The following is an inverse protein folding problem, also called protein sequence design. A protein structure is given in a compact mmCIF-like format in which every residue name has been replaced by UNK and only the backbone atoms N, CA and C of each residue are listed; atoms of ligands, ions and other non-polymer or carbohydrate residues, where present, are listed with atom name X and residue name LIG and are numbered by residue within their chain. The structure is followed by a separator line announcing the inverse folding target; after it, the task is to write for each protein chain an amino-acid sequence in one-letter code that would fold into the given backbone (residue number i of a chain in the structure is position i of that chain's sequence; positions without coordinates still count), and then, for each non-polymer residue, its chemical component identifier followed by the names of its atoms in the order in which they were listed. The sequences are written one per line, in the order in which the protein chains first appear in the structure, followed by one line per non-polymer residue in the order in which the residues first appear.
data_IF_210715017316
#
_entry.id   IF_210715017316
#
_cell.length_a   1.000
_cell.length_b   1.000
_cell.length_c   1.000
_cell.angle_alpha   90.00
_cell.angle_beta   90.00
_cell.angle_gamma   90.00
#
_symmetry.space_group_name_H-M   'P 1'
#
loop_
_entity.id
_entity.type
_entity.pdbx_description
1 polymer ?
#
# COMPACT_ATOMS: atom_id res chain seq x y z
N UNK A 1 65.19 10.23 -12.31
CA UNK A 1 64.83 9.25 -13.31
C UNK A 1 64.09 8.04 -12.29
N UNK A 2 63.12 7.41 -12.89
CA UNK A 2 62.63 6.97 -13.84
C UNK A 2 61.15 7.66 -13.75
N UNK A 3 60.51 7.86 -15.11
CA UNK A 3 58.97 8.08 -14.79
C UNK A 3 58.34 6.35 -15.72
N UNK A 4 57.46 6.21 -15.28
CA UNK A 4 56.70 5.00 -15.90
C UNK A 4 55.39 5.39 -16.74
N UNK A 5 55.51 6.20 -17.81
CA UNK A 5 54.01 5.99 -18.34
C UNK A 5 53.81 4.46 -19.25
N UNK A 6 52.37 4.40 -18.63
CA UNK A 6 51.71 3.24 -19.18
C UNK A 6 50.79 3.78 -20.01
N UNK A 7 50.79 3.49 -21.86
CA UNK A 7 49.62 4.10 -22.59
C UNK A 7 48.28 3.46 -22.61
N UNK A 8 47.42 3.95 -22.20
CA UNK A 8 46.06 3.03 -23.00
C UNK A 8 45.94 2.69 -24.47
N UNK A 9 45.52 1.69 -24.73
CA UNK A 9 45.04 1.47 -25.93
C UNK A 9 43.82 1.78 -26.22
N UNK A 10 43.50 2.08 -27.75
CA UNK A 10 42.13 2.98 -28.31
C UNK A 10 40.99 1.79 -28.25
N UNK A 11 40.02 2.04 -27.99
CA UNK A 11 38.68 0.74 -28.51
C UNK A 11 38.57 1.44 -30.07
N UNK A 12 37.54 0.09 -30.68
CA UNK A 12 37.20 0.15 -32.01
C UNK A 12 35.89 0.56 -32.38
N UNK A 13 35.74 1.49 -33.35
CA UNK A 13 34.50 2.38 -33.83
C UNK A 13 33.34 1.22 -33.94
N UNK A 14 31.97 2.06 -34.14
CA UNK A 14 30.92 0.86 -33.75
C UNK A 14 30.12 0.94 -35.69
N UNK A 15 30.42 -0.83 -36.16
CA UNK A 15 29.79 -1.27 -37.05
C UNK A 15 28.32 -0.46 -37.67
N UNK A 16 28.21 0.04 -38.87
CA UNK A 16 26.76 0.45 -39.58
C UNK A 16 25.81 -0.77 -39.71
N UNK A 17 24.76 0.22 -39.27
CA UNK A 17 23.36 -0.87 -39.47
C UNK A 17 23.63 -0.97 -41.65
N UNK A 18 22.26 -2.03 -41.98
CA UNK A 18 21.89 -2.31 -43.18
C UNK A 18 20.74 -2.31 -43.06
N UNK A 19 19.95 -1.18 -44.04
CA UNK A 19 18.61 -1.31 -45.34
C UNK A 19 17.68 -1.88 -44.62
N UNK A 20 16.53 -1.29 -44.91
CA UNK A 20 15.42 -1.52 -45.08
C UNK A 20 15.18 -2.64 -46.38
N UNK A 21 14.10 -3.65 -46.35
CA UNK A 21 13.20 -4.32 -47.00
C UNK A 21 12.19 -4.69 -47.05
N UNK A 22 11.33 -4.27 -48.00
CA UNK A 22 10.22 -4.55 -48.92
C UNK A 22 8.84 -4.93 -47.86
N UNK A 23 7.49 -4.28 -48.23
CA UNK A 23 6.25 -4.88 -47.77
C UNK A 23 6.02 -6.37 -48.33
N UNK A 24 5.39 -7.23 -47.84
CA UNK A 24 4.16 -7.99 -47.88
C UNK A 24 3.30 -8.14 -47.41
N UNK A 25 2.18 -7.65 -47.87
CA UNK A 25 0.90 -7.36 -47.68
C UNK A 25 0.58 -9.08 -47.33
N UNK A 26 -0.36 -9.25 -45.87
CA UNK A 26 -0.41 -10.12 -45.34
C UNK A 26 -2.30 -9.57 -45.00
N UNK A 27 -2.98 -10.43 -45.49
CA UNK A 27 -4.82 -9.97 -45.17
C UNK A 27 -4.88 -11.29 -44.43
N UNK A 28 -5.20 -10.33 -43.07
CA UNK A 28 -5.77 -10.46 -41.92
C UNK A 28 -7.10 -10.57 -41.02
N UNK A 29 -8.05 -11.10 -41.61
CA UNK A 29 -9.68 -10.95 -41.02
C UNK A 29 -10.04 -10.35 -40.07
N UNK A 30 -10.90 -9.41 -40.38
CA UNK A 30 -11.56 -9.13 -39.39
C UNK A 30 -12.44 -9.20 -38.33
N UNK A 31 -11.45 -9.45 -36.85
CA UNK A 31 -11.71 -10.24 -35.68
C UNK A 31 -11.53 -8.93 -35.10
N UNK A 32 -13.17 -8.69 -34.22
CA UNK A 32 -13.63 -7.82 -33.34
C UNK A 32 -12.25 -7.47 -32.67
N UNK A 33 -12.49 -5.70 -32.92
CA UNK A 33 -11.52 -4.87 -32.08
C UNK A 33 -12.06 -4.80 -30.51
N UNK A 34 -11.44 -5.83 -29.92
CA UNK A 34 -11.77 -5.76 -28.36
C UNK A 34 -10.61 -3.80 -28.30
N UNK A 35 -11.29 -2.60 -28.02
CA UNK A 35 -10.49 -1.41 -28.38
C UNK A 35 -9.90 -1.56 -26.52
N UNK A 36 -8.37 -1.49 -27.13
CA UNK A 36 -7.65 -1.53 -26.11
C UNK A 36 -8.23 -0.35 -25.29
N UNK A 37 -7.92 -0.79 -23.79
CA UNK A 37 -7.67 0.26 -22.98
C UNK A 37 -6.58 1.14 -22.68
N UNK A 38 -7.38 2.82 -22.56
CA UNK A 38 -6.34 4.30 -22.52
C UNK A 38 -4.87 3.22 -21.47
N UNK A 39 -3.67 3.47 -21.73
CA UNK A 39 -2.94 3.25 -20.69
C UNK A 39 -3.30 4.11 -19.68
N UNK A 40 -2.24 3.69 -18.08
CA UNK A 40 -2.58 3.89 -17.14
C UNK A 40 -1.53 5.34 -17.08
N UNK A 41 -1.60 6.60 -16.60
CA UNK A 41 -1.17 7.83 -16.67
C UNK A 41 -0.60 7.89 -15.22
N UNK A 42 0.60 8.14 -14.84
CA UNK A 42 0.59 8.67 -13.03
C UNK A 42 1.61 9.94 -13.57
N UNK A 43 0.98 10.83 -12.26
CA UNK A 43 1.66 11.83 -12.50
C UNK A 43 1.94 12.12 -10.93
N UNK A 44 2.94 12.88 -10.06
CA UNK A 44 3.77 12.97 -9.16
C UNK A 44 4.41 11.97 -8.53
N UNK A 45 5.43 12.22 -7.61
CA UNK A 45 6.41 10.58 -7.32
C UNK A 45 6.81 11.19 -5.89
N UNK A 46 5.62 10.56 -4.89
CA UNK A 46 5.35 9.46 -5.06
C UNK A 46 4.14 9.84 -6.28
N UNK A 47 3.29 8.78 -6.74
CA UNK A 47 1.94 8.76 -7.29
C UNK A 47 1.15 9.59 -6.49
N UNK A 48 0.95 10.83 -7.28
CA UNK A 48 -0.36 11.66 -6.69
C UNK A 48 -1.80 11.37 -7.40
N UNK A 49 -1.89 11.57 -8.69
CA UNK A 49 -2.63 11.79 -9.96
C UNK A 49 -2.50 10.68 -10.56
N UNK A 50 -3.88 9.60 -10.91
CA UNK A 50 -3.74 8.03 -11.56
C UNK A 50 -4.74 8.17 -12.70
N UNK A 51 -4.50 8.58 -14.16
CA UNK A 51 -5.29 8.10 -14.42
C UNK A 51 -5.60 7.01 -15.37
N UNK A 52 -6.76 6.46 -14.62
CA UNK A 52 -7.07 4.59 -14.73
C UNK A 52 -8.48 4.54 -15.15
N UNK A 53 -8.89 4.87 -17.10
CA UNK A 53 -10.07 4.80 -17.39
C UNK A 53 -9.81 3.60 -18.30
N UNK A 54 -11.49 3.29 -17.75
CA UNK A 54 -12.08 1.76 -17.79
C UNK A 54 -11.80 1.12 -17.13
N UNK A 55 -10.84 1.06 -16.14
CA UNK A 55 -10.25 0.10 -15.24
C UNK A 55 -10.88 -0.62 -14.21
N UNK A 56 -11.22 -1.81 -13.42
CA UNK A 56 -11.74 -1.74 -12.24
C UNK A 56 -10.71 -1.37 -11.28
N UNK A 57 -11.02 -0.61 -10.13
CA UNK A 57 -10.20 -0.55 -9.38
C UNK A 57 -10.53 -1.47 -8.04
N UNK A 58 -9.82 -1.83 -7.26
CA UNK A 58 -10.16 -2.36 -5.86
C UNK A 58 -9.25 -1.29 -5.07
N UNK A 59 -9.89 -1.51 -3.82
CA UNK A 59 -9.66 -0.73 -2.69
C UNK A 59 -9.31 -1.77 -1.48
N UNK A 60 -8.45 -1.87 -0.68
CA UNK A 60 -8.17 -2.67 0.60
C UNK A 60 -7.88 -1.91 1.46
N UNK A 61 -8.75 -2.38 2.92
CA UNK A 61 -7.94 -1.13 3.81
C UNK A 61 -7.12 -2.23 5.03
N UNK A 62 -6.88 -1.36 5.95
CA UNK A 62 -5.75 -1.72 7.17
C UNK A 62 -5.53 -3.36 7.33
N UNK A 63 -4.41 -3.52 6.98
CA UNK A 63 -3.91 -5.60 7.17
C UNK A 63 -2.81 -5.35 8.47
N UNK A 64 -2.43 -4.62 8.97
CA UNK A 64 -1.54 -5.12 10.46
C UNK A 64 -1.28 -6.12 10.48
N UNK A 65 0.11 -6.58 9.94
CA UNK A 65 1.10 -7.61 10.16
C UNK A 65 0.05 -9.14 9.83
N UNK A 66 -1.20 -9.12 9.31
CA UNK A 66 -1.81 -9.99 9.36
C UNK A 66 -1.71 -10.68 7.92
N UNK A 67 -0.57 -11.67 7.27
CA UNK A 67 -0.40 -12.14 5.96
C UNK A 67 -1.69 -13.11 5.46
N UNK A 68 -1.52 -13.53 6.58
CA UNK A 68 -3.44 -14.59 6.14
C UNK A 68 -4.67 -13.98 5.42
N UNK A 69 -4.58 -12.54 6.64
CA UNK A 69 -6.03 -11.87 6.27
C UNK A 69 -5.51 -11.20 4.77
N UNK A 70 -4.76 -10.91 4.31
CA UNK A 70 -4.33 -10.07 3.48
C UNK A 70 -4.23 -11.20 2.69
N UNK A 71 -3.33 -11.85 1.70
CA UNK A 71 -4.00 -12.95 0.92
C UNK A 71 -5.40 -13.61 0.84
N UNK A 72 -6.47 -13.74 2.24
CA UNK A 72 -7.53 -13.89 1.83
C UNK A 72 -8.45 -12.47 1.28
N UNK A 73 -8.37 -11.58 1.92
CA UNK A 73 -8.57 -10.27 0.80
C UNK A 73 -8.25 -10.17 -0.72
N UNK A 74 -7.00 -10.19 -1.04
CA UNK A 74 -6.89 -10.36 -2.45
C UNK A 74 -7.10 -10.86 -3.27
N UNK A 75 -7.57 -12.19 -2.74
CA UNK A 75 -7.85 -13.53 -3.19
C UNK A 75 -9.49 -13.77 -3.54
N UNK A 76 -10.05 -13.31 -2.76
CA UNK A 76 -11.88 -12.84 -2.71
C UNK A 76 -12.19 -11.54 -3.52
N UNK A 77 -10.72 -10.28 -3.71
CA UNK A 77 -10.44 -9.83 -4.47
C UNK A 77 -10.57 -10.02 -5.86
N UNK A 78 -10.72 -11.10 -6.57
CA UNK A 78 -9.71 -11.70 -7.23
C UNK A 78 -8.44 -11.06 -8.02
N UNK A 79 -7.82 -10.40 -7.23
CA UNK A 79 -6.03 -9.63 -7.95
C UNK A 79 -5.37 -10.94 -7.20
N UNK A 80 -5.39 -11.95 -6.26
CA UNK A 80 -4.36 -12.80 -6.06
C UNK A 80 -4.90 -14.27 -6.47
N UNK A 81 -4.08 -15.10 -6.65
CA UNK A 81 -4.21 -16.39 -6.83
C UNK A 81 -4.18 -17.18 -5.32
N UNK A 82 -5.63 -18.06 -5.61
CA UNK A 82 -5.92 -19.01 -4.73
C UNK A 82 -5.25 -20.20 -4.47
N UNK A 83 -4.06 -20.65 -5.21
CA UNK A 83 -3.44 -21.59 -5.46
C UNK A 83 -2.05 -21.86 -4.28
N UNK A 84 -1.75 -20.24 -3.78
CA UNK A 84 -1.34 -20.24 -2.59
C UNK A 84 0.88 -20.13 -3.60
N UNK A 85 0.37 -19.49 -4.70
CA UNK A 85 1.57 -19.19 -5.28
C UNK A 85 1.67 -17.42 -5.47
N UNK A 86 0.75 -16.71 -5.08
CA UNK A 86 0.85 -15.66 -4.83
C UNK A 86 0.93 -15.16 -6.27
N UNK A 87 0.34 -15.10 -7.26
CA UNK A 87 0.00 -14.27 -8.75
C UNK A 87 -0.78 -13.51 -8.98
N UNK A 88 -0.38 -12.53 -9.36
CA UNK A 88 -1.55 -11.79 -10.03
C UNK A 88 -2.66 -11.75 -10.80
N UNK A 89 -3.79 -12.09 -10.30
CA UNK A 89 -4.98 -12.60 -11.03
C UNK A 89 -6.06 -11.60 -11.41
N UNK A 90 -5.69 -10.27 -11.21
CA UNK A 90 -6.58 -9.07 -11.35
C UNK A 90 -6.44 -8.71 -13.08
N UNK A 91 -5.61 -8.77 -13.69
CA UNK A 91 -5.11 -8.53 -14.91
C UNK A 91 -5.26 -7.17 -15.38
N UNK A 92 -6.04 -6.34 -16.02
CA UNK A 92 -5.91 -4.60 -15.97
C UNK A 92 -6.24 -4.13 -15.24
N UNK A 93 -6.63 -4.13 -13.62
CA UNK A 93 -7.05 -4.17 -12.46
C UNK A 93 -5.80 -2.72 -11.67
N UNK A 94 -6.15 -1.35 -11.25
CA UNK A 94 -5.91 -1.14 -10.32
C UNK A 94 -6.56 -1.52 -8.56
N UNK A 95 -5.06 -2.10 -7.78
CA UNK A 95 -5.17 -2.47 -6.67
C UNK A 95 -4.98 -0.86 -5.59
N UNK A 96 -5.34 -0.92 -4.48
CA UNK A 96 -4.64 0.61 -3.92
C UNK A 96 -5.39 -0.35 -2.53
N UNK A 97 -4.17 -0.20 -1.51
CA UNK A 97 -4.18 -0.40 -0.02
C UNK A 97 -3.62 0.67 0.49
N UNK A 98 -4.87 0.90 1.92
CA UNK A 98 -5.23 2.09 2.15
C UNK A 98 -3.96 2.54 3.58
N UNK A 99 -2.79 1.76 3.42
CA UNK A 99 -1.72 2.04 4.56
C UNK A 99 -2.46 1.19 5.52
N UNK A 100 -1.52 1.26 6.66
CA UNK A 100 -1.62 0.95 8.30
C UNK A 100 -0.93 -1.20 7.33
N UNK A 101 -0.28 -1.01 7.27
CA UNK A 101 0.42 -2.78 6.71
C UNK A 101 1.01 -3.28 8.24
N UNK A 102 2.01 -2.14 8.50
CA UNK A 102 2.61 -2.25 9.46
C UNK A 102 1.70 -2.38 11.22
N UNK A 103 2.54 -2.88 12.20
CA UNK A 103 2.03 -3.37 13.60
C UNK A 103 1.23 -4.12 13.48
N UNK A 104 0.47 -4.26 14.75
CA UNK A 104 -0.20 -5.38 15.39
C UNK A 104 -0.07 -6.89 15.27
N UNK A 105 0.48 -6.85 14.37
CA UNK A 105 0.62 -8.68 13.58
C UNK A 105 2.42 -9.14 13.43
N UNK A 106 2.96 -9.68 12.69
CA UNK A 106 4.40 -10.25 13.13
C UNK A 106 4.57 -10.97 11.56
N UNK A 107 4.05 -10.15 10.23
CA UNK A 107 4.59 -10.70 8.65
C UNK A 107 4.14 -9.46 8.19
N UNK A 108 4.92 -8.14 8.68
CA UNK A 108 4.82 -6.75 8.28
C UNK A 108 5.45 -6.74 6.72
N UNK A 109 6.91 -7.19 6.81
CA UNK A 109 7.66 -7.28 5.83
C UNK A 109 6.95 -8.16 4.59
N UNK A 110 6.22 -8.98 4.72
CA UNK A 110 6.14 -10.42 4.01
C UNK A 110 5.25 -10.16 3.12
N UNK A 111 4.19 -8.86 4.07
CA UNK A 111 2.95 -7.89 3.25
C UNK A 111 3.49 -7.06 2.10
N UNK A 112 4.59 -6.20 3.05
CA UNK A 112 4.82 -5.03 2.17
C UNK A 112 5.81 -6.05 0.54
N UNK A 113 6.49 -6.69 0.96
CA UNK A 113 6.99 -7.43 -0.14
C UNK A 113 6.12 -8.31 -1.22
N UNK A 114 5.26 -8.70 -0.69
CA UNK A 114 3.70 -9.34 -1.52
C UNK A 114 2.90 -8.06 -2.70
N UNK A 115 3.13 -7.08 -1.79
CA UNK A 115 2.20 -5.89 -2.65
C UNK A 115 3.36 -5.52 -3.91
N UNK A 116 4.68 -5.45 -3.30
CA UNK A 116 5.57 -5.16 -4.37
C UNK A 116 6.09 -6.18 -5.53
N UNK A 117 6.14 -7.53 -5.13
CA UNK A 117 5.57 -8.35 -5.99
C UNK A 117 4.44 -8.50 -7.33
N UNK A 118 3.31 -7.67 -7.10
CA UNK A 118 2.10 -8.00 -7.40
C UNK A 118 1.94 -6.91 -8.12
N UNK A 119 2.47 -6.02 -7.54
CA UNK A 119 2.69 -4.62 -8.33
C UNK A 119 3.90 -4.41 -10.10
N UNK A 120 4.94 -5.48 -9.92
CA UNK A 120 5.37 -6.01 -11.16
C UNK A 120 4.69 -6.69 -11.78
N UNK A 121 3.68 -7.68 -11.44
CA UNK A 121 3.20 -8.50 -12.22
C UNK A 121 1.70 -7.93 -12.67
N UNK A 122 1.60 -6.87 -12.29
CA UNK A 122 0.25 -6.36 -11.93
C UNK A 122 0.59 -5.29 -13.80
N UNK A 123 1.77 -4.51 -13.43
CA UNK A 123 2.27 -3.31 -14.49
C UNK A 123 2.08 -4.38 -15.84
N UNK A 124 3.12 -5.72 -15.78
CA UNK A 124 2.96 -6.82 -17.01
C UNK A 124 1.72 -7.22 -17.67
N UNK A 125 0.36 -7.34 -16.98
CA UNK A 125 -0.82 -7.31 -17.38
C UNK A 125 -1.56 -6.25 -17.98
N UNK A 126 -1.31 -4.75 -17.19
CA UNK A 126 -1.97 -3.53 -18.02
C UNK A 126 -2.40 -3.13 -16.38
N UNK A 127 -2.48 -3.70 -15.74
CA UNK A 127 -3.09 -2.77 -14.20
C UNK A 127 -2.01 -2.51 -13.17
N UNK A 128 -2.35 -2.53 -12.48
CA UNK A 128 -1.31 -1.52 -11.50
C UNK A 128 -1.62 -1.57 -10.05
N UNK A 129 -0.60 -1.43 -9.03
CA UNK A 129 -0.31 -1.73 -7.69
C UNK A 129 -0.40 -0.37 -7.16
N UNK A 130 -0.71 0.53 -6.08
CA UNK A 130 -0.63 1.58 -5.40
C UNK A 130 -0.53 1.54 -3.94
N UNK A 131 -0.01 1.56 -3.08
CA UNK A 131 -0.24 1.67 -1.40
C UNK A 131 -0.56 3.85 -1.05
N UNK A 132 -1.18 3.86 -0.14
CA UNK A 132 -0.55 5.19 0.91
C UNK A 132 -0.29 4.98 1.89
N UNK A 133 0.72 5.82 2.69
CA UNK A 133 0.87 5.62 3.99
C UNK A 133 0.13 5.91 5.17
N UNK A 134 0.08 4.90 5.84
CA UNK A 134 -0.88 4.89 7.08
C UNK A 134 -0.37 5.61 8.47
N UNK A 135 -0.92 5.91 9.35
CA UNK A 135 -0.37 6.22 10.47
C UNK A 135 0.72 5.25 11.20
N UNK A 136 0.67 3.81 11.31
CA UNK A 136 1.70 2.82 11.54
C UNK A 136 2.90 3.03 10.77
N UNK A 137 3.13 3.43 9.21
CA UNK A 137 4.12 3.72 8.17
C UNK A 137 4.68 4.72 9.22
N UNK A 138 4.03 5.71 9.31
CA UNK A 138 4.53 7.46 9.31
C UNK A 138 5.65 7.38 10.75
N UNK A 139 4.86 6.31 11.77
CA UNK A 139 4.68 6.16 13.25
C UNK A 139 6.39 5.77 13.35
N UNK A 140 6.55 4.45 12.86
CA UNK A 140 7.83 3.42 12.48
C UNK A 140 9.08 4.15 12.01
N UNK A 141 8.51 5.32 10.98
CA UNK A 141 10.05 5.97 9.97
C UNK A 141 10.41 6.86 11.14
N UNK A 142 9.43 7.75 11.87
CA UNK A 142 9.81 8.29 13.19
C UNK A 142 10.50 7.56 14.68
N UNK A 143 10.34 6.36 14.29
CA UNK A 143 10.78 5.43 15.82
C UNK A 143 9.45 5.26 16.94
N UNK A 144 8.73 5.81 16.87
CA UNK A 144 7.63 5.06 17.28
C UNK A 144 7.05 3.77 17.20
N UNK A 145 7.60 2.92 17.81
CA UNK A 145 7.56 1.34 17.99
C UNK A 145 6.45 0.81 18.78
N UNK A 146 5.68 2.01 19.55
CA UNK A 146 4.45 1.24 20.40
C UNK A 146 3.26 0.64 20.05
N UNK A 147 3.69 0.16 19.12
CA UNK A 147 2.39 -0.90 18.71
C UNK A 147 2.94 -1.78 17.91
N UNK A 148 4.65 -2.44 17.68
CA UNK A 148 4.94 -3.42 17.10
C UNK A 148 5.20 -4.41 18.38
N UNK A 149 4.21 -5.55 17.57
CA UNK A 149 4.70 -7.03 18.42
C UNK A 149 6.06 -7.48 18.45
N UNK A 150 6.34 -8.46 18.99
CA UNK A 150 7.79 -8.82 19.49
C UNK A 150 7.92 -9.34 18.34
N UNK A 151 7.30 -10.64 17.44
CA UNK A 151 7.50 -11.39 16.48
C UNK A 151 8.08 -10.62 15.33
N UNK A 152 7.58 -9.01 15.06
CA UNK A 152 7.29 -8.39 14.43
C UNK A 152 9.09 -7.71 14.14
N UNK A 153 9.62 -7.82 15.42
CA UNK A 153 11.20 -7.12 15.64
C UNK A 153 11.56 -8.39 15.06
N UNK A 154 11.58 -9.74 15.61
CA UNK A 154 12.29 -10.60 14.93
C UNK A 154 12.05 -10.66 13.72
N UNK A 155 11.04 -10.34 12.70
CA UNK A 155 10.69 -10.67 11.30
C UNK A 155 12.03 -9.41 10.89
N UNK A 156 12.10 -8.30 11.24
CA UNK A 156 13.21 -7.32 11.35
C UNK A 156 14.73 -7.77 11.17
N UNK A 157 14.58 -8.62 12.16
CA UNK A 157 16.39 -8.88 12.36
C UNK A 157 16.39 -10.39 10.94
N UNK A 158 14.99 -11.06 11.08
CA UNK A 158 15.57 -12.40 10.26
C UNK A 158 15.37 -11.95 8.44
N UNK A 159 15.00 -10.95 8.26
CA UNK A 159 15.35 -10.17 7.00
C UNK A 159 16.55 -9.47 6.59
N UNK A 160 16.73 -8.71 7.42
CA UNK A 160 18.56 -8.05 7.64
C UNK A 160 19.57 -9.23 7.56
N UNK A 161 19.22 -10.57 7.88
CA UNK A 161 20.24 -11.73 8.05
C UNK A 161 19.68 -11.95 6.33
N UNK A 162 18.83 -12.35 6.05
CA UNK A 162 18.32 -12.63 4.89
C UNK A 162 18.94 -11.78 3.66
N UNK A 163 18.95 -10.40 3.83
CA UNK A 163 19.40 -9.40 3.04
C UNK A 163 21.07 -9.73 2.90
N UNK A 164 21.65 -9.96 3.95
CA UNK A 164 23.03 -10.56 3.54
C UNK A 164 23.53 -11.21 2.54
N UNK A 165 22.52 -12.50 2.76
CA UNK A 165 22.64 -13.42 1.56
C UNK A 165 22.51 -13.45 0.20
N UNK A 166 22.00 -11.78 -0.14
CA UNK A 166 21.52 -11.27 -1.59
C UNK A 166 22.91 -9.83 -1.73
N UNK A 167 23.94 -10.12 -1.08
CA UNK A 167 24.94 -8.94 -1.28
C UNK A 167 24.54 -7.66 -1.05
N UNK A 168 23.35 -7.51 -0.60
CA UNK A 168 22.36 -6.45 -0.28
C UNK A 168 21.66 -6.05 -1.82
N UNK A 169 21.51 -6.37 -2.47
CA UNK A 169 20.52 -6.62 -3.34
C UNK A 169 19.01 -6.41 -3.03
N UNK A 170 19.08 -5.41 -2.76
CA UNK A 170 17.19 -4.92 -2.00
C UNK A 170 16.12 -5.51 -2.81
N UNK A 171 16.19 -4.82 -4.35
CA UNK A 171 15.18 -5.21 -5.15
C UNK A 171 15.08 -6.93 -5.91
N UNK A 172 15.70 -7.52 -5.49
CA UNK A 172 15.66 -9.07 -5.33
C UNK A 172 15.42 -9.96 -4.13
N UNK A 173 15.88 -9.22 -2.79
CA UNK A 173 15.61 -9.78 -1.84
C UNK A 173 14.41 -9.33 -1.70
N UNK A 174 13.73 -8.24 -1.68
CA UNK A 174 12.63 -7.68 -0.79
C UNK A 174 11.37 -8.32 -1.54
N UNK A 175 11.52 -8.32 -3.07
CA UNK A 175 10.42 -9.22 -3.95
C UNK A 175 10.43 -10.66 -3.54
N UNK A 176 11.36 -11.55 -2.71
CA UNK A 176 11.33 -12.93 -2.73
C UNK A 176 10.95 -12.71 -1.35
N UNK A 177 11.09 -12.01 -0.36
CA UNK A 177 10.63 -12.02 0.87
C UNK A 177 9.45 -13.13 1.57
N UNK A 178 8.43 -12.38 0.69
CA UNK A 178 6.96 -12.94 1.41
C UNK A 178 6.76 -14.62 1.06
N UNK A 179 8.07 -15.32 -0.42
CA UNK A 179 7.80 -16.50 -0.65
C UNK A 179 8.68 -17.42 0.65
N UNK A 180 9.40 -16.81 1.52
CA UNK A 180 10.36 -17.21 2.21
C UNK A 180 10.27 -16.84 3.50
N UNK A 181 10.18 -16.19 4.07
CA UNK A 181 9.59 -15.36 5.30
C UNK A 181 8.74 -16.42 6.17
N UNK A 182 8.07 -17.19 6.01
CA UNK A 182 7.77 -18.32 6.87
C UNK A 182 8.45 -19.79 7.51
N UNK A 183 9.39 -20.05 5.93
CA UNK A 183 10.52 -20.53 6.32
C UNK A 183 11.28 -20.59 7.62
N UNK A 184 11.64 -18.84 7.40
CA UNK A 184 12.80 -18.61 8.35
C UNK A 184 12.07 -18.43 9.63
N UNK A 185 10.76 -17.78 9.61
CA UNK A 185 9.57 -17.59 11.25
C UNK A 185 9.89 -18.90 12.17
N UNK A 186 9.54 -20.21 10.84
CA UNK A 186 9.74 -21.59 11.69
C UNK A 186 10.35 -22.06 11.88
N UNK A 187 12.19 -21.39 11.24
CA UNK A 187 13.19 -22.28 11.68
C UNK A 187 13.63 -21.45 13.23
N UNK A 188 13.34 -20.25 12.99
CA UNK A 188 14.09 -19.41 13.97
C UNK A 188 13.13 -19.88 15.27
N UNK A 189 12.05 -20.34 15.34
CA UNK A 189 11.02 -20.83 16.40
C UNK A 189 11.71 -22.21 16.61
N UNK A 190 12.27 -22.74 16.21
CA UNK A 190 13.01 -24.01 16.56
C UNK A 190 14.55 -23.94 17.01
N UNK A 191 15.06 -22.68 16.63
CA UNK A 191 16.17 -22.57 17.12
C UNK A 191 16.00 -21.66 18.75
N UNK A 192 14.94 -21.08 18.57
CA UNK A 192 14.68 -20.29 20.27
C UNK A 192 15.10 -20.88 21.06
N UNK A 193 14.38 -22.51 21.27
CA UNK A 193 14.48 -23.45 22.22
C UNK A 193 15.90 -24.01 22.86
N UNK A 194 17.00 -23.36 21.90
CA UNK A 194 18.73 -23.19 22.25
C UNK A 194 19.33 -22.38 22.91
N UNK A 195 18.48 -21.03 23.11
CA UNK A 195 19.32 -19.71 23.04
C UNK A 195 18.79 -19.03 24.05
N UNK A 196 18.84 -18.05 25.10
CA UNK A 196 18.61 -17.33 26.13
C UNK A 196 17.88 -15.73 25.06
N UNK A 197 16.67 -15.24 26.35
CA UNK A 197 15.35 -14.88 25.37
C UNK A 197 16.37 -13.10 25.45
N UNK A 198 16.95 -12.85 25.71
CA UNK A 198 17.12 -11.39 26.01
C UNK A 198 17.65 -10.72 24.98
N UNK A 199 19.10 -11.14 24.08
CA UNK A 199 19.74 -10.73 22.93
C UNK A 199 18.67 -10.92 21.67
N UNK A 200 18.15 -11.40 21.26
CA UNK A 200 16.68 -11.76 20.34
C UNK A 200 16.09 -10.49 20.44
N UNK A 201 15.65 -9.73 21.36
CA UNK A 201 14.75 -8.99 21.32
C UNK A 201 15.83 -7.83 21.16
N UNK A 202 16.40 -7.15 21.73
CA UNK A 202 17.64 -6.08 21.43
C UNK A 202 17.99 -5.99 19.80
N UNK A 203 18.64 -7.42 19.42
CA UNK A 203 19.02 -7.11 17.84
C UNK A 203 17.61 -7.03 16.90
N UNK A 204 16.63 -7.42 17.02
CA UNK A 204 15.28 -6.86 16.43
C UNK A 204 14.92 -5.80 16.41
N UNK A 205 15.16 -4.65 17.99
CA UNK A 205 14.62 -3.94 18.20
C UNK A 205 15.99 -2.95 16.81
N UNK A 206 17.15 -2.67 17.04
CA UNK A 206 18.36 -2.18 16.38
C UNK A 206 18.03 -2.29 14.78
N UNK A 207 17.84 -3.26 14.56
CA UNK A 207 17.13 -3.80 13.22
C UNK A 207 15.78 -3.13 12.47
N UNK A 208 14.91 -3.32 13.08
CA UNK A 208 13.76 -2.16 12.86
C UNK A 208 14.33 -1.25 13.06
N UNK A 209 15.31 -0.75 13.19
CA UNK A 209 15.15 0.97 13.81
C UNK A 209 16.44 1.30 12.28
N UNK A 210 16.84 0.08 12.20
CA UNK A 210 17.85 0.42 10.96
C UNK A 210 17.14 0.33 9.48
N UNK A 211 16.16 -0.41 9.34
CA UNK A 211 15.20 -0.93 8.25
C UNK A 211 14.54 0.38 8.21
N UNK A 212 13.98 1.14 9.31
CA UNK A 212 12.30 2.28 9.07
C UNK A 212 13.04 3.30 9.35
N UNK A 213 14.37 3.76 9.99
CA UNK A 213 14.69 5.15 10.19
C UNK A 213 14.52 6.23 9.22
N UNK A 214 14.66 7.24 9.15
CA UNK A 214 14.38 8.13 7.53
C UNK A 214 16.00 7.56 6.39
N UNK A 215 15.84 7.36 5.70
CA UNK A 215 16.61 6.76 4.41
C UNK A 215 17.15 5.25 4.94
N UNK A 216 16.72 4.59 5.99
CA UNK A 216 16.59 3.13 5.85
C UNK A 216 15.55 2.59 4.80
N UNK A 217 16.27 1.25 4.41
CA UNK A 217 15.62 0.92 2.95
C UNK A 217 14.34 0.79 2.98
N UNK A 218 13.88 0.09 4.33
CA UNK A 218 12.32 0.35 4.16
C UNK A 218 11.23 1.53 4.30
N UNK A 219 12.05 2.05 5.24
CA UNK A 219 11.72 4.38 4.89
C UNK A 219 11.38 4.38 3.54
N UNK A 220 12.47 4.09 2.57
CA UNK A 220 12.76 4.41 1.50
C UNK A 220 11.67 3.80 0.54
N UNK A 221 11.75 2.59 0.27
CA UNK A 221 10.08 2.10 -0.16
C UNK A 221 8.91 2.82 0.27
N UNK A 222 8.47 2.81 1.73
CA UNK A 222 7.28 3.74 2.08
C UNK A 222 7.40 4.56 1.84
N UNK A 223 8.72 5.15 1.32
CA UNK A 223 8.55 6.75 0.30
C UNK A 223 8.05 6.91 -1.11
N UNK A 224 7.88 5.47 -1.30
CA UNK A 224 7.19 5.54 -3.02
C UNK A 224 5.46 5.72 -2.51
N UNK A 225 5.51 5.68 -1.30
CA UNK A 225 3.67 5.69 -1.06
C UNK A 225 3.74 7.18 -0.88
N UNK A 226 2.15 7.72 -1.49
CA UNK A 226 1.63 8.46 -1.47
C UNK A 226 1.35 8.47 -0.16
N UNK A 227 0.45 10.16 0.64
CA UNK A 227 -0.03 9.87 1.77
C UNK A 227 -1.70 10.34 1.17
N UNK A 228 -1.60 10.97 -0.02
CA UNK A 228 -3.22 10.78 -0.74
C UNK A 228 -2.93 10.65 -2.41
N UNK A 229 -4.07 9.64 -2.65
CA UNK A 229 -3.70 8.99 -3.93
C UNK A 229 -5.54 9.95 -4.47
N UNK A 230 -5.01 10.20 -5.91
CA UNK A 230 -6.17 10.33 -6.74
C UNK A 230 -5.94 9.51 -7.61
N UNK A 231 -7.18 8.72 -8.16
CA UNK A 231 -7.44 7.26 -9.32
C UNK A 231 -8.77 8.06 -9.87
N UNK A 232 -8.25 8.35 -11.20
CA UNK A 232 -9.51 9.11 -11.72
C UNK A 232 -10.36 9.81 -10.76
N UNK A 233 -11.76 10.02 -10.78
CA UNK A 233 -12.40 10.71 -9.67
C UNK A 233 -12.35 10.40 -7.96
N UNK A 234 -11.79 9.29 -8.03
CA UNK A 234 -11.59 8.87 -6.20
C UNK A 234 -10.41 9.10 -5.96
N UNK A 235 -10.44 9.77 -4.46
CA UNK A 235 -10.11 10.13 -3.65
C UNK A 235 -9.16 8.82 -2.55
N UNK A 236 -7.71 8.06 -2.58
CA UNK A 236 -7.70 7.30 -1.14
C UNK A 236 -6.81 8.03 -0.16
N UNK A 237 -6.84 7.78 0.74
CA UNK A 237 -6.02 8.27 1.99
C UNK A 237 -6.12 7.57 3.22
N UNK A 238 -5.29 7.05 4.18
CA UNK A 238 -5.65 6.29 5.17
C UNK A 238 -6.68 7.32 6.16
N UNK A 239 -6.62 8.30 6.70
CA UNK A 239 -8.04 8.60 7.51
C UNK A 239 -8.47 9.78 6.71
N UNK A 240 -8.00 10.38 6.22
CA UNK A 240 -9.05 11.20 5.39
C UNK A 240 -8.47 13.19 5.13
N UNK A 241 -8.69 13.23 3.75
CA UNK A 241 -8.43 15.38 3.62
C UNK A 241 -9.75 15.65 4.12
N UNK A 242 -8.62 17.32 4.35
CA UNK A 242 -9.76 18.19 4.86
C UNK A 242 -9.11 19.27 3.87
N UNK A 243 -10.07 20.17 3.68
CA UNK A 243 -10.32 21.62 3.11
C UNK A 243 -8.43 22.37 2.99
N UNK A 244 -8.08 21.90 4.48
CA UNK A 244 -6.86 22.86 4.34
C UNK A 244 -5.56 21.71 4.04
N UNK A 245 -5.96 21.04 4.31
CA UNK A 245 -4.74 19.70 3.12
C UNK A 245 -5.03 20.05 1.62
N UNK A 246 -5.95 20.03 1.14
CA UNK A 246 -5.98 20.21 -0.34
C UNK A 246 -5.85 22.04 -0.56
N UNK A 247 -5.67 22.87 0.38
CA UNK A 247 -5.39 24.58 0.25
C UNK A 247 -3.79 23.93 0.22
N UNK A 248 -3.14 23.30 0.88
CA UNK A 248 -1.85 23.39 1.54
C UNK A 248 -0.97 22.60 0.23
N UNK A 249 -1.95 21.53 -0.66
CA UNK A 249 -1.52 20.90 -1.73
C UNK A 249 -1.06 19.75 -1.45
N UNK A 250 -2.20 18.52 -2.26
CA UNK A 250 -1.77 17.21 -1.76
C UNK A 250 -0.28 16.66 -2.42
N UNK A 251 -0.14 17.00 -3.16
CA UNK A 251 1.31 16.75 -4.49
C UNK A 251 2.68 17.00 -3.80
N UNK A 252 2.32 18.34 -3.32
CA UNK A 252 3.46 18.63 -2.07
C UNK A 252 3.17 18.10 -0.68
N UNK A 253 2.85 17.66 -0.35
CA UNK A 253 2.50 16.80 0.84
C UNK A 253 3.14 15.48 0.68
N UNK A 254 2.70 15.20 -0.54
CA UNK A 254 3.31 13.62 -0.95
C UNK A 254 5.02 13.61 -1.03
N UNK A 255 5.27 15.08 -1.83
CA UNK A 255 6.64 14.70 -1.77
C UNK A 255 7.38 15.66 -0.53
N UNK A 256 6.82 16.02 0.52
CA UNK A 256 7.70 16.50 1.28
C UNK A 256 7.68 15.01 2.25
N UNK A 257 6.74 14.24 2.58
CA UNK A 257 6.71 13.15 3.47
C UNK A 257 7.66 11.91 2.67
N UNK A 258 7.68 11.98 1.08
CA UNK A 258 8.50 11.67 0.69
C UNK A 258 9.82 11.52 0.54
N UNK A 259 10.43 12.56 0.98
CA UNK A 259 11.82 13.11 1.38
C UNK A 259 12.38 13.51 2.39
N UNK A 260 11.22 13.03 3.50
CA UNK A 260 11.55 13.43 5.10
C UNK A 260 11.51 11.25 5.01
N UNK A 261 10.67 10.36 4.57
CA UNK A 261 11.00 9.45 4.71
C UNK A 261 12.79 8.42 4.06
N UNK A 262 13.02 9.67 3.02
CA UNK A 262 14.50 8.96 2.20
C UNK A 262 15.12 9.73 3.30
N UNK A 263 15.38 10.33 4.25
CA UNK A 263 16.39 11.24 4.77
C UNK A 263 17.08 12.45 4.04
N UNK A 264 16.91 12.98 2.55
CA UNK A 264 16.55 13.73 1.69
C UNK A 264 16.10 15.18 2.33
N UNK A 265 16.80 15.90 3.40
CA UNK A 265 16.86 16.80 3.64
C UNK A 265 17.11 18.16 2.52
N UNK A 266 16.31 19.00 2.44
CA UNK A 266 17.04 19.98 1.30
C UNK A 266 17.11 21.26 2.70
N UNK A 267 18.13 22.26 2.43
CA UNK A 267 19.12 22.69 3.61
C UNK A 267 17.62 24.15 4.24
N UNK A 268 16.86 24.52 3.02
CA UNK A 268 15.80 25.54 3.07
C UNK A 268 14.25 24.89 3.88
N UNK A 269 14.08 24.17 3.52
CA UNK A 269 13.01 22.92 4.87
C UNK A 269 13.54 22.25 6.31
N UNK A 270 12.55 23.45 6.97
CA UNK A 270 12.61 22.74 8.16
C UNK A 270 12.88 21.22 8.63
N UNK A 271 13.70 20.75 9.39
CA UNK A 271 14.00 19.66 9.72
C UNK A 271 13.02 18.66 10.11
N UNK A 272 12.07 19.31 9.74
CA UNK A 272 10.74 18.40 10.93
C UNK A 272 9.67 17.38 9.79
N UNK A 273 9.47 16.46 10.23
CA UNK A 273 8.28 15.37 9.65
C UNK A 273 7.14 16.36 9.33
N UNK A 274 6.43 15.91 8.37
CA UNK A 274 5.39 16.72 7.85
C UNK A 274 4.04 16.55 8.63
N UNK A 275 3.79 18.23 9.96
CA UNK A 275 3.47 17.47 10.61
C UNK A 275 1.57 17.43 10.20
N UNK A 276 1.18 18.20 9.21
CA UNK A 276 0.00 18.27 8.55
C UNK A 276 -0.52 17.02 7.88
N UNK A 277 0.32 15.89 7.44
CA UNK A 277 0.54 14.78 6.77
C UNK A 277 0.01 13.52 8.10
N UNK A 278 1.44 13.63 8.77
CA UNK A 278 1.57 12.46 9.58
C UNK A 278 1.65 12.47 11.21
N UNK A 279 1.42 13.85 11.68
CA UNK A 279 0.93 13.70 13.03
C UNK A 279 -0.06 14.87 13.48
N UNK A 280 -0.95 14.46 14.65
CA UNK A 280 -1.67 15.25 14.99
C UNK A 280 -3.20 14.51 14.70
N UNK A 281 -4.56 14.94 15.46
CA UNK A 281 -5.78 14.72 15.20
C UNK A 281 -6.10 14.55 14.11
N UNK A 282 -6.05 16.15 12.99
CA UNK A 282 -6.63 16.43 12.10
C UNK A 282 -5.47 16.00 11.04
N UNK A 283 -4.58 15.84 11.05
CA UNK A 283 -3.55 15.10 9.67
C UNK A 283 -4.33 13.94 8.96
N UNK A 284 -3.70 14.03 7.69
CA UNK A 284 -4.28 13.07 6.72
C UNK A 284 -4.13 11.87 7.06
N UNK A 285 -3.79 11.21 7.85
CA UNK A 285 -3.32 9.71 8.79
C UNK A 285 -3.83 9.52 10.06
N UNK A 286 -4.44 10.56 10.31
CA UNK A 286 -4.75 10.73 11.77
C UNK A 286 -6.08 10.82 11.55
N UNK A 287 -6.88 11.85 11.40
CA UNK A 287 -8.21 12.16 10.80
C UNK A 287 -9.15 11.06 11.01
N UNK A 288 -10.10 11.30 11.65
CA UNK A 288 -11.32 10.00 12.01
C UNK A 288 -12.47 11.27 11.89
N UNK A 289 -12.72 12.26 11.39
CA UNK A 289 -13.71 13.29 11.11
C UNK A 289 -14.55 12.52 10.37
N UNK A 290 -14.48 11.34 9.34
CA UNK A 290 -15.17 11.16 8.60
C UNK A 290 -16.20 9.69 8.42
N UNK A 291 -14.75 9.23 9.78
CA UNK A 291 -15.73 7.55 9.92
C UNK A 291 -16.23 7.60 11.46
N UNK A 292 -16.54 8.75 11.67
CA UNK A 292 -17.83 8.86 13.12
C UNK A 292 -18.41 8.10 12.92
N UNK A 293 -19.09 6.76 14.24
CA UNK A 293 -20.73 6.59 13.81
C UNK A 293 -21.65 7.87 13.75
N UNK A 294 -22.25 8.11 13.41
CA UNK A 294 -23.38 8.73 12.70
C UNK A 294 -24.64 9.00 13.59
N UNK A 295 -24.39 7.30 14.47
CA UNK A 295 -25.90 7.15 15.54
C UNK A 295 -25.84 7.86 16.73
N UNK A 296 -24.10 8.71 17.00
CA UNK A 296 -23.38 9.42 18.02
C UNK A 296 -23.92 10.93 17.94
N UNK A 297 -24.09 11.29 16.71
CA UNK A 297 -24.20 12.36 16.11
C UNK A 297 -25.61 13.64 16.23
N UNK A 298 -25.51 14.87 16.64
CA UNK A 298 -26.54 15.55 16.27
C UNK A 298 -26.94 16.33 14.46
N UNK A 299 -27.91 16.29 14.06
CA UNK A 299 -28.00 16.44 12.90
C UNK A 299 -27.61 17.72 11.93
N UNK A 300 -26.96 18.60 13.18
CA UNK A 300 -25.89 19.64 12.62
C UNK A 300 -24.74 19.41 12.60
N UNK A 301 -24.29 18.39 13.44
CA UNK A 301 -22.93 17.91 13.11
C UNK A 301 -22.84 17.02 12.10
N UNK A 302 -23.74 16.20 11.60
CA UNK A 302 -23.88 15.63 10.21
C UNK A 302 -23.65 16.54 9.07
N UNK A 303 -24.69 17.65 9.38
CA UNK A 303 -24.33 18.34 8.23
C UNK A 303 -23.25 19.34 7.93
N UNK A 304 -23.06 19.34 9.17
CA UNK A 304 -21.18 20.27 9.55
C UNK A 304 -20.28 19.16 8.36
N UNK A 305 -19.54 18.14 8.96
CA UNK A 305 -19.12 16.84 8.25
C UNK A 305 -19.55 16.89 6.67
N UNK A 306 -20.67 16.28 6.28
CA UNK A 306 -20.99 16.80 5.12
C UNK A 306 -20.45 17.69 4.04
N UNK A 307 -20.83 18.84 4.53
CA UNK A 307 -19.87 19.98 4.14
C UNK A 307 -18.85 20.53 4.16
N UNK A 308 -18.03 19.84 4.86
CA UNK A 308 -16.58 19.69 4.94
C UNK A 308 -16.08 18.78 4.36
N UNK A 309 -16.79 17.51 3.61
CA UNK A 309 -16.44 16.88 3.06
C UNK A 309 -17.14 17.24 1.35
N UNK A 310 -17.94 17.65 1.17
CA UNK A 310 -18.07 18.35 -0.18
C UNK A 310 -17.19 19.81 -0.34
N UNK A 311 -17.02 20.29 0.84
CA UNK A 311 -15.64 20.92 0.29
C UNK A 311 -14.64 20.63 -0.05
N UNK A 312 -14.33 19.86 0.33
CA UNK A 312 -12.60 19.01 -0.09
C UNK A 312 -13.28 18.00 -1.22
N UNK A 313 -14.21 17.53 -1.41
CA UNK A 313 -14.03 16.90 -3.10
C UNK A 313 -14.63 17.47 -3.87
N UNK A 314 -15.16 18.65 -3.57
CA UNK A 314 -15.17 19.93 -4.48
C UNK A 314 -13.91 20.65 -5.16
N UNK A 315 -13.03 20.94 -4.27
CA UNK A 315 -11.90 21.74 -4.36
C UNK A 315 -10.34 20.26 -5.17
N UNK A 316 -10.54 19.40 -4.78
CA UNK A 316 -9.89 18.51 -5.19
C UNK A 316 -10.88 18.01 -6.84
N UNK A 317 -11.90 18.29 -7.04
CA UNK A 317 -12.31 17.99 -8.80
C UNK A 317 -12.97 16.32 -8.36
N UNK A 318 -12.97 15.57 -7.22
CA UNK A 318 -13.14 14.28 -6.88
C UNK A 318 -14.76 14.00 -7.01
N UNK A 319 -15.06 12.64 -6.80
CA UNK A 319 -16.89 12.33 -6.50
C UNK A 319 -16.68 11.65 -5.04
N UNK A 320 -15.73 10.93 -4.86
CA UNK A 320 -15.55 10.42 -3.41
C UNK A 320 -14.47 9.96 -3.22
N UNK A 321 -14.34 10.37 -1.72
CA UNK A 321 -12.88 9.58 -0.46
C UNK A 321 -13.46 8.08 -0.40
N UNK A 322 -12.18 7.47 -0.37
CA UNK A 322 -12.02 6.18 0.21
C UNK A 322 -10.56 6.43 1.30
N UNK A 323 -11.54 5.61 2.94
CA UNK A 323 -10.51 5.83 4.21
C UNK A 323 -10.52 4.60 4.48
N UNK A 324 -9.09 4.18 5.75
CA UNK A 324 -9.25 3.14 5.80
C UNK A 324 -8.93 3.68 8.10
N UNK A 325 -8.03 3.25 8.51
CA UNK A 325 -7.83 3.78 10.00
C UNK A 325 -8.99 3.83 11.19
N UNK A 326 -10.16 3.13 10.47
CA UNK A 326 -10.80 3.35 11.77
C UNK A 326 -11.95 2.21 11.69
N UNK A 327 -12.08 1.57 12.58
CA UNK A 327 -12.42 0.20 12.37
C UNK A 327 -13.52 0.47 11.93
N UNK A 328 -14.41 -0.17 11.07
CA UNK A 328 -16.14 -0.21 10.68
C UNK A 328 -16.74 -1.41 11.38
N UNK A 329 -17.32 -1.43 13.01
CA UNK A 329 -18.22 -2.91 13.09
C UNK A 329 -18.95 -3.19 12.50
N UNK A 330 -19.46 -2.76 11.48
CA UNK A 330 -20.73 -3.06 10.89
C UNK A 330 -19.97 -3.72 9.53
N UNK A 331 -18.94 -3.63 8.89
CA UNK A 331 -18.54 -3.87 7.76
C UNK A 331 -17.74 -2.52 6.96
N UNK A 332 -17.41 -2.95 5.87
CA UNK A 332 -17.77 -1.89 5.21
C UNK A 332 -18.53 -1.44 4.63
N UNK A 333 -18.59 0.04 4.26
CA UNK A 333 -19.62 1.13 4.34
C UNK A 333 -19.51 1.96 3.71
N UNK A 334 -20.70 2.71 3.37
CA UNK A 334 -20.33 4.76 3.08
C UNK A 334 -21.45 5.41 3.69
N UNK A 335 -21.19 6.42 3.52
CA UNK A 335 -22.28 7.83 4.04
C UNK A 335 -22.23 9.33 3.45
N UNK A 336 -22.89 9.74 3.13
CA UNK A 336 -23.53 11.11 2.54
C UNK A 336 -23.44 10.72 1.05
N UNK A 337 -24.76 9.89 0.92
CA UNK A 337 -24.94 9.70 -0.40
C UNK A 337 -23.48 9.15 -1.25
N UNK A 338 -22.97 8.26 -0.17
CA UNK A 338 -21.43 7.41 -0.69
C UNK A 338 -20.69 8.51 -1.35
N UNK A 339 -20.44 9.56 -0.77
CA UNK A 339 -19.56 10.19 -1.27
C UNK A 339 -18.35 10.41 0.23
N UNK A 340 -18.15 9.26 1.11
CA UNK A 340 -17.22 8.70 1.67
C UNK A 340 -17.96 7.62 1.62
N UNK A 341 -16.21 6.39 1.34
CA UNK A 341 -16.53 5.26 2.19
C UNK A 341 -15.40 4.80 2.93
N UNK A 342 -15.54 3.94 4.19
CA UNK A 342 -15.15 3.72 5.01
C UNK A 342 -14.59 1.81 5.11
N UNK A 343 -13.51 1.31 4.81
CA UNK A 343 -13.50 0.19 4.42
C UNK A 343 -12.24 -0.24 5.37
N UNK A 344 -11.80 0.34 6.28
CA UNK A 344 -11.14 -0.58 7.59
C UNK A 344 -12.14 -1.67 7.77
N UNK A 345 -12.46 -2.79 8.09
CA UNK A 345 -12.98 -3.57 9.02
C UNK A 345 -12.34 -4.37 10.47
N UNK A 346 -11.19 -3.83 10.35
CA UNK A 346 -10.52 -4.50 11.51
C UNK A 346 -10.16 -5.94 11.28
N UNK A 347 -10.08 -6.21 9.96
CA UNK A 347 -9.25 -7.52 9.35
C UNK A 347 -8.51 -8.29 10.48
N UNK A 348 -7.47 -7.89 10.54
CA UNK A 348 -6.21 -8.40 11.31
C UNK A 348 -6.97 -8.97 12.85
N UNK A 349 -6.24 -10.41 12.84
CA UNK A 349 -6.53 -10.97 14.12
C UNK A 349 -5.36 -9.82 15.51
N UNK A 350 -4.94 -9.01 15.18
CA UNK A 350 -4.22 -7.82 16.26
C UNK A 350 -5.53 -6.65 16.13
N UNK A 351 -6.37 -6.74 15.37
CA UNK A 351 -6.91 -5.40 15.84
C UNK A 351 -9.21 -6.45 15.61
N UNK A 352 -9.35 -6.73 14.99
CA UNK A 352 -11.16 -6.68 15.64
C UNK A 352 -10.99 -8.42 14.80
N UNK A 353 -9.93 -9.05 14.20
CA UNK A 353 -10.39 -10.13 13.41
C UNK A 353 -11.55 -10.68 12.82
N UNK A 354 -11.84 -9.21 12.18
CA UNK A 354 -13.13 -9.54 11.27
C UNK A 354 -13.09 -10.08 10.06
N UNK A 355 -14.01 -10.53 9.06
CA UNK A 355 -14.11 -11.38 7.75
C UNK A 355 -13.67 -9.66 7.26
N UNK A 356 -12.24 -10.04 6.32
CA UNK A 356 -11.78 -9.47 5.01
C UNK A 356 -13.41 -8.92 4.60
N UNK A 357 -13.20 -7.30 4.10
CA UNK A 357 -14.32 -6.84 3.03
C UNK A 357 -13.32 -6.07 2.26
N UNK A 358 -13.72 -5.81 0.83
CA UNK A 358 -13.22 -5.06 0.04
C UNK A 358 -13.90 -4.42 -0.82
N UNK A 359 -13.17 -2.69 -1.03
CA UNK A 359 -14.41 -2.13 -2.43
C UNK A 359 -13.64 -2.38 -3.29
N UNK A 360 -15.03 -2.61 -4.51
CA UNK A 360 -14.64 -2.28 -5.55
C UNK A 360 -15.19 -0.83 -6.79
N UNK A 361 -14.78 -0.64 -7.15
CA UNK A 361 -15.24 0.13 -8.55
C UNK A 361 -15.17 -0.12 -9.42
N UNK A 362 -16.53 -0.27 -10.28
CA UNK A 362 -16.60 -0.13 -11.76
C UNK A 362 -17.65 0.76 -12.60
N UNK A 363 -16.71 1.17 -13.85
CA UNK A 363 -17.72 2.43 -14.43
C UNK A 363 -18.79 3.49 -13.33
N UNK A 364 -17.48 4.46 -12.55
CA UNK A 364 -17.89 4.69 -11.62
C UNK A 364 -19.02 4.18 -10.11
N UNK A 365 -18.88 3.33 -10.31
CA UNK A 365 -19.88 2.65 -9.10
C UNK A 365 -19.20 1.97 -8.61
N UNK A 366 -19.61 2.06 -6.52
CA UNK A 366 -18.83 1.27 -5.91
C UNK A 366 -19.31 0.26 -5.37
N UNK A 367 -19.02 -1.23 -5.05
CA UNK A 367 -19.81 -2.02 -4.56
C UNK A 367 -18.77 -2.84 -3.12
N UNK A 368 -19.49 -3.31 -2.00
CA UNK A 368 -18.75 -4.02 -1.29
C UNK A 368 -18.86 -5.55 -1.64
N UNK A 369 -17.39 -5.73 -1.90
CA UNK A 369 -16.64 -7.97 -2.24
C UNK A 369 -16.81 -7.84 -0.42
N UNK A 370 -17.39 -9.21 -0.32
CA UNK A 370 -17.59 -9.93 1.04
C UNK A 370 -17.38 -11.63 0.55
N UNK A 371 -16.86 -12.04 1.41
CA UNK A 371 -16.96 -13.96 1.07
C UNK A 371 -18.10 -14.47 1.27
N UNK A 372 -18.89 -14.58 0.47
CA UNK A 372 -20.01 -15.56 0.23
C UNK A 372 -20.22 -16.03 1.76
N UNK A 373 -21.81 -16.30 2.56
CA UNK A 373 -21.63 -16.85 3.38
C UNK A 373 -21.88 -18.12 3.27
N UNK A 374 -21.16 -19.45 4.40
CA UNK A 374 -21.43 -20.75 3.86
C UNK A 374 -22.79 -20.88 4.37
N UNK A 375 -23.55 -21.28 3.32
CA UNK A 375 -25.26 -21.36 3.51
C UNK A 375 -25.51 -22.41 4.68
N UNK A 376 -24.52 -22.41 5.55
CA UNK A 376 -24.56 -23.66 6.92
C UNK A 376 -25.08 -22.81 7.72
N UNK A 377 -25.25 -21.17 8.01
CA UNK A 377 -25.39 -20.55 9.31
C UNK A 377 -26.32 -20.38 9.13
N UNK A 378 -27.51 -20.39 8.24
CA UNK A 378 -28.63 -19.66 7.94
C UNK A 378 -29.71 -20.85 8.89
N UNK A 379 -29.42 -21.87 9.39
CA UNK A 379 -29.67 -22.99 9.90
C UNK A 379 -30.06 -23.09 11.76
N UNK A 380 -29.03 -22.19 12.30
CA UNK A 380 -28.89 -21.73 13.57
C UNK A 380 -30.00 -20.59 14.12
N UNK A 381 -30.56 -20.03 12.91
CA UNK A 381 -31.06 -18.13 13.41
C UNK A 381 -32.60 -18.74 12.75
N UNK A 382 -33.44 -19.68 13.41
CA UNK A 382 -34.87 -20.07 13.29
C UNK A 382 -34.94 -20.50 14.61
N UNK A 383 -34.91 -20.11 16.07
CA UNK A 383 -36.01 -20.61 17.13
C UNK A 383 -36.02 -19.60 18.20
N UNK A 384 -36.18 -18.82 18.24
CA UNK A 384 -36.53 -17.78 19.18
C UNK A 384 -38.04 -16.65 18.88
N UNK A 385 -39.06 -17.62 19.61
CA UNK A 385 -40.66 -17.10 19.47
C UNK A 385 -40.44 -15.69 19.84
#
# INVERSE_FOLDING_TARGET
MVSLCLNSLPLPPPSSCPKKLTETSSSFSNGSIGTALKPIVVNGNPPTFVSAPGRRIVAVGDLHGDLDQARYALEMAGVLSSDGQDLWTGEDAVLVQLGDVLDRGDDEIAILSLLRSLGIQAKAKGGAVFQVNGNHETMNVEGDFRYVESDAFDECADFLEYLNDYEYDWDEAFVRWCGVSRIWKDERKMSRNHWGPWNLRQKGVIARSVLFRPGGPLACELARHAVALKVNDWIFCHGGLLPHHVAYGIEKMNKEVSQWMRGLIEEDTNRNMPFIATKGYDSVVWNRLYSRDISDLADYQINQINAILQETLQALGAKAMVVGHTPQFSGANCEYNCSIWRIDVGMSSGVLNSRPEVLEIRDDKARVIRSKRNRFSELQMVDYL
#
